data_IF_722535344454
#
_entry.id   IF_722535344454
#
_cell.length_a   1.000
_cell.length_b   1.000
_cell.length_c   1.000
_cell.angle_alpha   90.00
_cell.angle_beta   90.00
_cell.angle_gamma   90.00
#
_symmetry.space_group_name_H-M   'P 1'
#
loop_
_entity.id
_entity.type
_entity.pdbx_description
1 polymer ?
#
# COMPACT_ATOMS: atom_id res chain seq x y z
N UNK A 1 -5.91 -9.15 24.22
CA UNK A 1 -6.18 -9.32 22.72
C UNK A 1 -5.82 -10.86 21.76
N UNK A 2 -6.72 -10.93 20.90
CA UNK A 2 -6.64 -12.16 20.12
C UNK A 2 -6.26 -11.89 18.72
N UNK A 3 -6.05 -10.92 18.54
CA UNK A 3 -5.16 -10.45 17.15
C UNK A 3 -5.26 -8.68 16.94
N UNK A 4 -4.52 -8.14 15.95
CA UNK A 4 -4.35 -6.87 15.94
C UNK A 4 -5.49 -5.97 15.50
N UNK A 5 -6.41 -6.78 15.26
CA UNK A 5 -7.38 -5.67 15.08
C UNK A 5 -8.33 -5.83 16.21
N UNK A 6 -8.68 -6.41 17.15
CA UNK A 6 -9.17 -6.14 18.55
C UNK A 6 -7.78 -5.60 19.71
N UNK A 7 -7.05 -5.19 19.36
CA UNK A 7 -6.11 -4.10 19.70
C UNK A 7 -6.10 -2.76 19.56
N UNK A 8 -6.38 -2.73 18.08
CA UNK A 8 -7.17 -1.70 17.63
C UNK A 8 -8.38 -1.09 18.35
N UNK A 9 -9.35 -1.94 18.36
CA UNK A 9 -10.74 -1.64 19.16
C UNK A 9 -10.20 -1.22 20.05
N UNK A 10 -9.98 -2.13 21.15
CA UNK A 10 -9.32 -1.59 22.37
C UNK A 10 -8.70 -0.81 22.77
N UNK A 11 -7.78 -0.40 22.21
CA UNK A 11 -7.14 0.98 22.27
C UNK A 11 -8.15 2.42 21.72
N UNK A 12 -8.96 2.19 20.87
CA UNK A 12 -9.45 2.99 20.24
C UNK A 12 -10.97 3.39 21.01
N UNK A 13 -11.09 2.37 21.95
CA UNK A 13 -12.38 2.07 22.94
C UNK A 13 -11.62 3.02 23.90
N UNK A 14 -10.80 2.74 24.67
CA UNK A 14 -9.95 3.15 25.92
C UNK A 14 -9.72 5.00 25.51
N UNK A 15 -9.24 5.41 24.41
CA UNK A 15 -8.75 6.84 24.03
C UNK A 15 -10.25 7.33 23.79
N UNK A 16 -11.68 7.25 23.11
CA UNK A 16 -12.71 7.57 23.19
C UNK A 16 -13.32 7.63 24.74
N UNK A 17 -13.14 6.66 25.66
CA UNK A 17 -13.63 6.50 26.95
C UNK A 17 -13.31 7.64 27.65
N UNK A 18 -11.79 6.95 27.95
CA UNK A 18 -10.83 7.67 29.44
C UNK A 18 -9.83 8.73 28.84
N UNK A 19 -9.00 8.57 27.76
CA UNK A 19 -8.24 9.57 27.45
C UNK A 19 -8.84 11.29 26.74
N UNK A 20 -10.09 11.27 26.24
CA UNK A 20 -10.53 12.04 25.36
C UNK A 20 -10.90 13.24 26.24
N UNK A 21 -11.34 13.07 27.16
CA UNK A 21 -11.27 13.98 28.56
C UNK A 21 -10.36 14.49 29.26
N UNK A 22 -9.12 13.82 29.33
CA UNK A 22 -8.27 13.50 30.69
C UNK A 22 -6.99 14.53 29.55
N UNK A 23 -6.77 14.14 28.59
CA UNK A 23 -5.63 14.27 27.72
C UNK A 23 -5.25 14.44 26.23
N UNK A 24 -4.53 15.51 25.63
CA UNK A 24 -4.66 15.88 24.64
C UNK A 24 -4.21 14.98 23.48
N UNK A 25 -4.83 14.29 22.30
CA UNK A 25 -4.62 13.35 21.41
C UNK A 25 -2.90 13.35 21.07
N UNK A 26 -2.26 14.61 21.08
CA UNK A 26 -0.88 15.10 20.51
C UNK A 26 0.08 14.48 21.33
N UNK A 27 -0.35 14.29 23.28
CA UNK A 27 0.37 13.73 23.88
C UNK A 27 0.26 12.05 24.23
N UNK A 28 -0.25 11.45 23.06
CA UNK A 28 -0.62 10.05 22.82
C UNK A 28 0.62 9.67 22.19
N UNK A 29 0.44 8.37 22.31
CA UNK A 29 1.60 7.46 21.47
C UNK A 29 1.00 6.44 21.13
N UNK A 30 1.23 5.59 19.75
CA UNK A 30 1.35 4.30 20.04
C UNK A 30 2.39 3.81 18.78
N UNK A 31 3.10 2.74 20.11
CA UNK A 31 4.54 2.99 19.37
C UNK A 31 4.32 1.19 19.05
N UNK A 32 5.00 0.77 17.42
CA UNK A 32 5.06 -0.29 16.60
C UNK A 32 6.39 -0.75 16.52
N UNK A 33 6.41 -1.85 16.96
CA UNK A 33 7.52 -2.55 16.16
C UNK A 33 8.23 -2.43 14.28
N UNK A 34 6.88 -3.05 13.69
CA UNK A 34 7.72 -2.37 11.90
C UNK A 34 6.28 -1.72 11.64
N UNK A 35 6.49 -0.42 10.98
CA UNK A 35 5.58 0.29 10.24
C UNK A 35 4.32 -0.51 9.95
N UNK A 36 4.13 -1.71 9.23
CA UNK A 36 2.97 -2.53 8.75
C UNK A 36 2.18 -2.50 9.57
N UNK A 37 2.38 -2.18 11.18
CA UNK A 37 1.53 -2.84 12.03
C UNK A 37 0.49 -1.90 12.29
N UNK A 38 0.65 -0.11 11.90
CA UNK A 38 0.06 0.92 12.39
C UNK A 38 -1.46 0.22 11.44
N UNK A 39 -1.86 -0.56 10.04
CA UNK A 39 -2.57 -0.61 9.46
C UNK A 39 -3.77 -0.63 9.86
N UNK A 40 -3.99 -1.63 11.09
CA UNK A 40 -4.99 -1.89 11.89
C UNK A 40 -5.56 -0.67 12.77
N UNK A 41 -4.79 0.07 13.36
CA UNK A 41 -4.94 1.28 13.64
C UNK A 41 -5.43 2.66 13.13
N UNK A 42 -5.07 2.60 11.99
CA UNK A 42 -5.60 3.43 10.59
C UNK A 42 -6.49 3.31 10.09
N UNK A 43 -7.00 2.23 9.97
CA UNK A 43 -8.53 1.46 9.52
C UNK A 43 -9.57 1.74 10.40
N UNK A 44 -9.10 1.32 12.05
CA UNK A 44 -9.73 1.55 13.01
C UNK A 44 -10.27 3.42 13.26
N UNK A 45 -9.20 4.48 13.27
CA UNK A 45 -9.25 5.13 13.57
C UNK A 45 -10.15 5.63 12.28
N UNK A 46 -9.58 5.37 11.21
CA UNK A 46 -10.71 5.96 10.18
C UNK A 46 -12.29 5.96 10.46
N UNK A 47 -12.59 4.89 10.92
CA UNK A 47 -14.10 4.14 11.26
C UNK A 47 -14.19 5.09 12.02
N UNK A 48 -14.00 5.12 13.11
CA UNK A 48 -14.50 5.94 14.32
C UNK A 48 -14.33 7.17 14.62
N UNK A 49 -13.32 7.71 13.33
CA UNK A 49 -13.50 9.29 13.28
C UNK A 49 -12.16 9.98 13.98
N UNK A 50 -11.42 8.56 14.75
CA UNK A 50 -9.78 8.75 15.62
C UNK A 50 -8.57 10.51 14.40
N UNK A 51 -8.31 11.30 15.15
CA UNK A 51 -7.25 12.18 14.36
C UNK A 51 -5.96 11.53 14.49
N UNK A 52 -5.12 11.13 13.62
CA UNK A 52 -3.66 10.15 13.48
C UNK A 52 -3.06 10.63 12.71
N UNK A 53 -1.41 10.99 13.20
CA UNK A 53 -0.54 10.40 12.54
C UNK A 53 0.58 10.07 12.16
N UNK A 54 1.28 9.76 10.70
CA UNK A 54 2.64 8.64 11.36
C UNK A 54 3.61 9.17 11.28
N UNK A 55 4.24 9.43 12.54
CA UNK A 55 5.95 9.60 12.79
C UNK A 55 7.06 8.98 11.84
N UNK A 56 7.66 9.68 10.88
CA UNK A 56 8.65 8.76 10.86
C UNK A 56 8.13 7.94 9.22
N UNK A 57 6.75 8.44 8.77
CA UNK A 57 6.50 7.17 7.64
C UNK A 57 5.40 7.84 6.65
N UNK A 58 4.54 6.87 6.24
CA UNK A 58 3.71 7.63 5.39
C UNK A 58 2.20 6.73 5.81
N UNK A 59 0.88 7.24 5.82
CA UNK A 59 -0.26 6.23 6.12
C UNK A 59 -0.19 5.46 4.80
N UNK A 60 -0.98 4.31 5.14
CA UNK A 60 -0.76 2.96 4.70
C UNK A 60 -1.38 2.72 3.16
N UNK A 61 -2.21 3.50 2.88
CA UNK A 61 -2.84 3.72 1.41
C UNK A 61 -1.64 4.45 0.97
N UNK A 62 -0.88 5.46 1.69
CA UNK A 62 -0.36 6.22 0.82
C UNK A 62 1.00 5.94 0.72
N UNK A 63 1.78 4.66 0.90
CA UNK A 63 2.67 4.23 0.49
C UNK A 63 3.09 3.53 -0.56
N UNK A 64 4.23 3.63 -1.32
CA UNK A 64 4.75 3.74 -3.10
C UNK A 64 4.40 2.42 -3.20
N UNK A 65 4.69 1.41 -2.39
CA UNK A 65 4.22 -0.17 -3.03
C UNK A 65 2.66 -0.60 -2.88
N UNK A 66 1.99 0.14 -2.10
CA UNK A 66 0.59 -0.23 -2.00
C UNK A 66 -0.51 0.82 -3.08
N UNK A 67 0.21 2.63 -3.40
CA UNK A 67 -0.32 3.05 -4.29
C UNK A 67 0.15 1.94 -5.88
N UNK A 68 0.95 1.28 -5.58
CA UNK A 68 1.22 0.65 -7.39
C UNK A 68 0.23 -0.61 -7.12
N UNK A 69 0.07 -1.33 -6.35
CA UNK A 69 -0.89 -2.59 -5.99
C UNK A 69 -2.30 -1.72 -6.44
N UNK A 70 -2.72 -0.79 -5.90
CA UNK A 70 -4.09 -0.21 -6.27
C UNK A 70 -3.99 0.49 -7.49
N UNK A 71 -3.23 0.94 -8.31
CA UNK A 71 -3.24 1.29 -9.73
C UNK A 71 -3.52 0.35 -10.42
N UNK A 72 -2.73 -0.69 -10.25
CA UNK A 72 -2.71 -2.10 -10.95
C UNK A 72 -4.49 -2.49 -11.19
N UNK A 73 -4.87 -2.88 -9.99
CA UNK A 73 -6.32 -2.81 -9.41
C UNK A 73 -7.09 -1.97 -9.85
N UNK A 74 -6.72 -0.70 -9.88
CA UNK A 74 -7.93 0.80 -11.00
C UNK A 74 -7.50 0.55 -11.90
N UNK A 75 -6.95 -0.07 -13.19
CA UNK A 75 -6.50 0.17 -14.20
C UNK A 75 -7.33 -0.93 -14.74
N UNK A 76 -7.21 -2.22 -13.87
CA UNK A 76 -8.02 -3.60 -14.86
C UNK A 76 -9.77 -3.24 -14.43
N UNK A 77 -10.08 -2.51 -13.43
CA UNK A 77 -11.58 -2.37 -13.12
C UNK A 77 -11.98 -0.83 -14.15
N UNK A 78 -11.00 -0.25 -14.25
CA UNK A 78 -11.21 1.13 -15.01
C UNK A 78 -10.82 1.67 -16.20
N UNK A 79 -10.68 1.24 -17.66
CA UNK A 79 -10.21 0.95 -18.66
C UNK A 79 -9.51 2.26 -18.57
N UNK A 80 -10.32 3.71 -18.51
CA UNK A 80 -9.60 4.98 -18.94
C UNK A 80 -9.01 5.49 -17.71
N UNK A 81 -8.79 5.00 -16.50
CA UNK A 81 -8.20 5.76 -15.38
C UNK A 81 -6.46 5.54 -15.81
N UNK A 82 -6.38 6.79 -16.70
CA UNK A 82 -5.23 7.08 -17.21
C UNK A 82 -3.95 7.58 -16.03
N UNK A 83 -4.56 8.04 -14.59
CA UNK A 83 -3.31 7.94 -13.57
C UNK A 83 -2.62 6.91 -12.90
N UNK A 84 -3.61 6.17 -13.16
CA UNK A 84 -3.23 4.25 -12.68
C UNK A 84 -2.38 3.98 -13.81
N UNK A 85 -2.63 3.99 -15.48
CA UNK A 85 -1.70 3.63 -16.11
C UNK A 85 -0.16 4.41 -16.21
N UNK A 86 -0.17 5.90 -16.21
CA UNK A 86 0.91 6.18 -16.02
C UNK A 86 1.62 5.59 -14.82
N UNK A 87 1.20 5.39 -13.65
CA UNK A 87 2.00 5.17 -12.66
C UNK A 87 2.27 3.41 -12.60
N UNK A 88 1.69 2.66 -13.25
CA UNK A 88 2.55 1.21 -13.36
C UNK A 88 3.39 0.84 -14.49
N UNK A 89 2.91 1.45 -15.90
CA UNK A 89 3.29 1.29 -17.00
C UNK A 89 4.80 0.82 -17.30
N UNK A 90 5.61 1.70 -16.84
CA UNK A 90 7.17 1.26 -16.43
C UNK A 90 7.33 0.50 -14.89
N UNK A 91 6.44 0.18 -14.02
CA UNK A 91 6.69 -0.62 -13.06
C UNK A 91 6.19 -1.66 -12.82
N UNK A 92 7.07 -2.92 -12.71
CA UNK A 92 8.57 -2.89 -12.73
C UNK A 92 9.13 -2.32 -14.49
N UNK A 93 9.82 -1.68 -14.66
CA UNK A 93 10.55 -1.18 -15.44
C UNK A 93 10.65 -1.80 -16.88
N UNK A 94 10.19 -1.53 -18.09
CA UNK A 94 9.87 -2.44 -19.18
C UNK A 94 10.20 -1.43 -20.23
N UNK A 95 11.57 -0.93 -20.20
CA UNK A 95 11.91 0.33 -21.42
C UNK A 95 11.09 1.29 -21.79
N UNK A 96 10.76 1.78 -21.22
CA UNK A 96 9.46 2.79 -20.85
C UNK A 96 9.57 4.09 -20.60
N UNK A 97 10.34 4.91 -21.68
CA UNK A 97 10.99 5.95 -20.33
C UNK A 97 9.99 6.99 -21.27
N UNK A 98 10.27 8.47 -20.56
CA UNK A 98 9.92 9.55 -20.55
C UNK A 98 9.24 10.28 -21.81
N UNK A 99 10.45 9.85 -22.93
CA UNK A 99 10.04 10.05 -24.00
C UNK A 99 9.12 9.76 -25.01
N UNK A 100 8.70 8.29 -24.64
CA UNK A 100 7.18 7.57 -25.06
C UNK A 100 6.33 7.84 -24.40
N UNK A 101 6.56 7.96 -23.13
CA UNK A 101 5.61 8.54 -22.19
C UNK A 101 4.67 9.99 -22.76
N UNK A 102 5.95 10.56 -23.02
CA UNK A 102 4.88 11.99 -24.00
C UNK A 102 4.94 11.82 -25.10
N UNK A 103 5.27 10.85 -25.75
CA UNK A 103 4.91 10.84 -27.10
C UNK A 103 2.98 10.12 -26.59
N UNK A 104 2.92 9.32 -26.05
CA UNK A 104 1.74 8.33 -25.63
C UNK A 104 0.23 9.74 -25.36
N UNK A 105 1.13 10.75 -24.22
CA UNK A 105 0.49 11.68 -23.96
C UNK A 105 -0.14 12.68 -25.27
N UNK A 106 1.00 13.24 -26.02
CA UNK A 106 0.34 14.39 -26.67
C UNK A 106 -0.71 13.20 -28.10
N UNK A 107 -0.43 12.02 -28.28
CA UNK A 107 -1.29 11.36 -28.92
C UNK A 107 -2.92 10.88 -28.41
N UNK A 108 -2.68 11.34 -27.04
CA UNK A 108 -3.98 10.89 -26.49
C UNK A 108 -4.47 11.92 -26.44
N UNK A 109 -4.16 12.87 -26.36
CA UNK A 109 -4.39 14.42 -26.35
C UNK A 109 -5.51 15.19 -27.13
N UNK A 110 -4.14 15.13 -28.58
CA UNK A 110 -4.70 15.07 -29.71
C UNK A 110 -6.12 14.03 -30.34
N UNK A 111 -6.13 13.40 -30.27
CA UNK A 111 -7.43 12.06 -30.28
C UNK A 111 -8.35 11.97 -29.31
N UNK A 112 -8.26 12.57 -28.42
CA UNK A 112 -9.10 12.60 -26.68
C UNK A 112 -9.23 11.09 -26.73
N UNK A 113 -8.02 10.29 -27.02
CA UNK A 113 -8.33 8.40 -26.32
C UNK A 113 -7.73 8.81 -24.83
N UNK A 114 -8.07 7.79 -23.78
CA UNK A 114 -6.98 7.11 -23.21
C UNK A 114 -5.46 6.42 -22.81
N UNK A 115 -4.74 7.18 -22.38
CA UNK A 115 -3.25 6.34 -22.74
C UNK A 115 -3.18 5.10 -22.86
N UNK A 116 -3.83 3.94 -22.18
CA UNK A 116 -3.78 2.95 -23.01
C UNK A 116 -4.19 2.52 -24.18
N UNK A 117 -5.61 3.24 -25.18
CA UNK A 117 -5.78 3.26 -26.23
C UNK A 117 -4.59 3.69 -27.10
N UNK A 118 -3.94 5.01 -26.26
CA UNK A 118 -3.44 5.85 -27.21
C UNK A 118 -1.68 4.72 -27.29
N UNK A 119 -1.80 3.85 -26.34
CA UNK A 119 -0.42 2.48 -26.47
C UNK A 119 -0.79 1.68 -27.32
N UNK A 120 -2.20 1.48 -27.81
CA UNK A 120 -2.03 0.91 -28.62
C UNK A 120 -2.33 0.62 -30.14
N UNK A 121 -2.65 2.40 -30.26
CA UNK A 121 -2.82 2.74 -31.22
C UNK A 121 -1.35 3.01 -32.08
N UNK A 122 -0.69 4.09 -30.98
CA UNK A 122 1.12 3.80 -31.63
C UNK A 122 1.69 2.48 -31.87
N UNK A 123 1.49 1.72 -31.26
CA UNK A 123 1.95 0.43 -31.52
C UNK A 123 1.34 -0.37 -33.19
N UNK A 124 0.51 -0.12 -33.49
CA UNK A 124 -0.39 -0.92 -34.59
C UNK A 124 0.30 0.43 -35.89
N UNK A 125 0.62 2.03 -35.15
CA UNK A 125 1.41 2.73 -36.78
C UNK A 125 2.83 2.42 -36.17
N UNK A 126 2.94 1.04 -35.79
CA UNK A 126 4.61 1.34 -35.68
C UNK A 126 5.66 2.99 -35.19
N UNK A 127 4.78 3.44 -34.53
CA UNK A 127 5.49 4.89 -34.13
C UNK A 127 6.45 4.81 -32.74
N UNK A 128 5.83 3.34 -31.82
CA UNK A 128 7.00 3.13 -30.66
C UNK A 128 8.06 2.29 -31.43
N UNK A 129 9.65 2.71 -30.53
CA UNK A 129 10.71 2.04 -30.47
C UNK A 129 10.59 0.74 -30.44
N UNK A 130 11.38 -0.57 -31.04
CA UNK A 130 10.94 -1.70 -31.36
C UNK A 130 11.18 -2.46 -29.92
N UNK A 131 12.59 -1.95 -28.63
CA UNK A 131 12.80 -2.62 -27.85
C UNK A 131 11.17 -2.25 -26.54
N UNK A 132 10.96 -0.81 -26.82
CA UNK A 132 9.83 0.08 -26.26
C UNK A 132 8.65 -1.17 -26.02
N UNK A 133 8.04 -0.97 -27.74
CA UNK A 133 7.30 -1.68 -28.55
C UNK A 133 6.79 -2.88 -27.54
N UNK A 134 8.10 -4.00 -27.03
CA UNK A 134 8.06 -4.92 -26.64
C UNK A 134 7.45 -5.11 -25.48
N UNK A 135 7.74 -4.14 -24.70
CA UNK A 135 7.36 -4.24 -23.69
C UNK A 135 6.52 -3.39 -23.02
N UNK A 136 6.31 -2.67 -24.01
CA UNK A 136 4.31 -2.23 -23.97
C UNK A 136 3.48 -3.20 -24.20
N UNK A 137 3.35 -3.61 -25.59
CA UNK A 137 2.92 -4.87 -26.08
C UNK A 137 2.29 -5.52 -24.77
N UNK A 138 3.75 -6.59 -24.11
CA UNK A 138 3.41 -7.84 -23.52
C UNK A 138 2.72 -7.17 -22.05
N UNK A 139 2.98 -5.58 -21.51
CA UNK A 139 2.18 -5.07 -20.79
C UNK A 139 0.55 -4.89 -20.48
N UNK A 140 -0.14 -4.50 -21.81
CA UNK A 140 -1.44 -4.25 -22.56
C UNK A 140 -1.76 -5.66 -22.57
N UNK A 141 -1.13 -6.81 -23.39
CA UNK A 141 -1.68 -8.34 -23.37
C UNK A 141 -1.74 -8.41 -21.82
N UNK A 142 -1.15 -8.68 -20.94
CA UNK A 142 -1.70 -8.49 -19.65
C UNK A 142 -3.02 -8.09 -18.83
N UNK A 143 -2.75 -6.70 -18.78
CA UNK A 143 -3.81 -5.83 -18.42
C UNK A 143 -5.15 -6.33 -19.25
N UNK A 144 -5.54 -7.10 -20.43
CA UNK A 144 -6.21 -7.69 -21.17
C UNK A 144 -6.32 -9.23 -20.31
N UNK A 145 -5.53 -10.11 -20.03
CA UNK A 145 -5.74 -11.26 -19.13
C UNK A 145 -6.35 -11.18 -18.05
N UNK A 146 -5.85 -10.48 -17.54
CA UNK A 146 -6.22 -9.95 -15.87
C UNK A 146 -8.00 -9.40 -16.02
N UNK A 147 -8.15 -8.55 -16.82
CA UNK A 147 -9.42 -8.00 -17.22
C UNK A 147 -10.35 -9.47 -17.02
N UNK A 148 -10.14 -10.10 -18.16
CA UNK A 148 -10.38 -11.77 -18.36
C UNK A 148 -10.57 -12.39 -17.27
N UNK A 149 -9.52 -12.88 -16.37
CA UNK A 149 -9.68 -13.55 -15.15
C UNK A 149 -10.85 -12.67 -14.11
N UNK A 150 -10.89 -11.43 -13.82
CA UNK A 150 -11.58 -10.81 -13.37
C UNK A 150 -12.66 -10.88 -13.33
N UNK A 151 -13.43 -10.70 -14.90
CA UNK A 151 -14.65 -10.57 -15.65
C UNK A 151 -15.31 -11.64 -15.70
N UNK A 152 -14.85 -12.65 -16.66
CA UNK A 152 -15.15 -13.81 -17.28
C UNK A 152 -15.32 -15.06 -16.25
N UNK A 153 -13.51 -15.73 -15.79
CA UNK A 153 -13.51 -16.34 -14.81
C UNK A 153 -14.26 -15.86 -13.20
N UNK A 154 -14.53 -14.96 -13.34
CA UNK A 154 -14.63 -14.41 -11.88
C UNK A 154 -14.11 -14.77 -10.51
N UNK A 155 -12.52 -14.33 -10.98
CA UNK A 155 -11.71 -14.94 -9.70
C UNK A 155 -11.36 -13.71 -8.96
N UNK A 156 -11.54 -13.97 -7.36
CA UNK A 156 -11.67 -12.88 -6.68
C UNK A 156 -10.27 -11.27 -6.53
N UNK A 157 -10.54 -10.84 -5.86
CA UNK A 157 -9.46 -10.07 -5.63
C UNK A 157 -8.91 -9.59 -5.56
N UNK A 158 -8.57 -10.52 -4.49
CA UNK A 158 -7.31 -10.88 -3.22
C UNK A 158 -6.74 -12.32 -4.43
N UNK A 159 -7.15 -12.92 -4.61
CA UNK A 159 -6.45 -14.07 -5.79
C UNK A 159 -5.42 -12.93 -7.23
N UNK A 160 -6.64 -12.54 -7.49
CA UNK A 160 -6.10 -10.99 -8.77
C UNK A 160 -5.15 -10.52 -8.66
N UNK A 161 -4.83 -9.59 -7.50
CA UNK A 161 -3.89 -9.12 -7.30
C UNK A 161 -2.48 -10.05 -7.06
N UNK A 162 -2.60 -11.11 -6.30
CA UNK A 162 -1.63 -12.00 -6.11
C UNK A 162 -0.75 -12.59 -7.76
N UNK A 163 -1.82 -12.80 -8.60
CA UNK A 163 -1.12 -12.93 -9.74
C UNK A 163 -0.92 -11.70 -10.60
N UNK A 164 -1.36 -10.64 -10.45
CA UNK A 164 -0.56 -9.34 -10.72
C UNK A 164 0.44 -8.99 -10.69
N UNK A 165 0.72 -9.26 -9.00
CA UNK A 165 2.35 -9.16 -8.38
C UNK A 165 3.30 -10.19 -9.25
N UNK A 166 3.01 -11.35 -9.29
CA UNK A 166 4.11 -12.69 -9.80
C UNK A 166 4.23 -11.90 -11.40
N UNK A 167 3.30 -12.00 -12.14
CA UNK A 167 2.97 -11.73 -13.51
C UNK A 167 3.52 -10.67 -14.33
N UNK A 168 3.66 -9.70 -13.64
CA UNK A 168 4.01 -7.99 -13.91
C UNK A 168 5.46 -8.20 -13.48
N UNK A 169 5.85 -9.29 -12.55
CA UNK A 169 7.11 -8.84 -12.32
C UNK A 169 7.68 -8.16 -10.79
N UNK A 170 6.53 -7.71 -10.35
CA UNK A 170 6.73 -6.65 -9.20
C UNK A 170 7.27 -7.19 -8.02
N UNK A 171 6.80 -8.12 -7.68
CA UNK A 171 7.30 -9.40 -6.36
C UNK A 171 8.79 -10.04 -6.36
N UNK A 172 9.13 -10.19 -8.19
CA UNK A 172 10.74 -10.74 -7.78
C UNK A 172 11.51 -9.21 -8.36
N UNK A 173 10.89 -7.97 -8.60
CA UNK A 173 11.46 -6.72 -8.44
C UNK A 173 12.05 -6.53 -6.88
N UNK A 174 10.95 -6.45 -5.93
CA UNK A 174 11.31 -6.40 -4.76
C UNK A 174 11.95 -7.18 -4.19
N UNK A 175 11.86 -9.01 -4.28
CA UNK A 175 12.84 -9.57 -4.04
C UNK A 175 14.75 -9.74 -4.07
N UNK A 176 14.70 -8.99 -5.29
CA UNK A 176 16.00 -8.88 -6.09
C UNK A 176 16.85 -8.12 -5.09
N UNK A 177 16.14 -7.13 -4.55
CA UNK A 177 17.15 -5.71 -3.15
C UNK A 177 17.06 -6.61 -2.13
N UNK A 178 17.58 -7.25 -1.80
CA UNK A 178 17.77 -7.89 -0.39
C UNK A 178 18.08 -6.71 0.38
N UNK A 179 17.35 -5.96 0.89
CA UNK A 179 17.41 -4.53 1.82
C UNK A 179 16.12 -4.71 2.80
N UNK A 180 16.33 -4.17 3.86
CA UNK A 180 15.17 -4.17 4.81
C UNK A 180 14.04 -2.95 4.11
N UNK A 181 14.25 -2.36 3.68
CA UNK A 181 13.40 -1.61 2.70
C UNK A 181 12.27 -1.95 1.79
N UNK A 182 13.09 -3.22 1.30
CA UNK A 182 12.00 -3.70 0.37
C UNK A 182 11.05 -5.26 0.68
N UNK A 183 12.33 -5.54 2.42
CA UNK A 183 11.48 -6.71 2.96
C UNK A 183 10.11 -5.59 3.57
N UNK A 184 10.34 -4.68 4.06
CA UNK A 184 9.02 -4.32 4.73
C UNK A 184 8.11 -3.52 3.72
N UNK A 185 8.40 -3.77 2.42
CA UNK A 185 7.57 -3.32 1.06
C UNK A 185 6.78 -4.51 1.19
N UNK A 186 7.51 -5.86 1.18
CA UNK A 186 6.67 -6.95 0.90
C UNK A 186 6.20 -7.32 1.84
N UNK A 187 6.16 -7.01 3.12
CA UNK A 187 5.28 -6.96 4.15
C UNK A 187 3.95 -6.14 4.58
N UNK A 188 4.20 -5.22 3.84
CA UNK A 188 2.83 -3.87 3.28
C UNK A 188 2.08 -4.49 2.43
N UNK A 189 2.86 -5.24 1.43
CA UNK A 189 1.73 -5.67 0.57
C UNK A 189 0.72 -7.39 0.52
N UNK A 190 1.55 -7.69 1.70
CA UNK A 190 0.84 -8.67 2.48
C UNK A 190 -0.28 -8.73 3.69
N UNK A 191 -0.21 -7.30 3.90
CA UNK A 191 -1.01 -6.36 4.85
C UNK A 191 -2.01 -6.22 4.12
N UNK A 192 -1.74 -5.45 2.91
CA UNK A 192 -2.60 -5.32 1.92
C UNK A 192 -3.73 -6.65 1.32
N UNK A 193 -3.10 -7.55 1.27
CA UNK A 193 -4.00 -8.94 0.67
C UNK A 193 -4.69 -9.13 1.82
N UNK A 194 -4.76 -8.81 3.25
CA UNK A 194 -5.28 -9.52 4.11
C UNK A 194 -6.27 -8.31 4.19
N UNK A 195 -6.02 -6.85 4.34
CA UNK A 195 -7.15 -6.12 4.45
C UNK A 195 -8.42 -6.21 3.15
N UNK A 196 -7.62 -7.14 1.95
CA UNK A 196 -8.54 -7.08 1.14
C UNK A 196 -9.92 -8.23 1.01
N UNK A 197 -9.34 -8.81 1.97
CA UNK A 197 -10.63 -10.15 2.11
C UNK A 197 -11.55 -9.78 3.40
N UNK A 198 -11.67 -8.61 3.55
CA UNK A 198 -12.88 -8.07 4.52
C UNK A 198 -13.35 -7.41 3.37
N UNK A 199 -13.61 -7.64 2.24
CA UNK A 199 -14.30 -6.49 1.14
C UNK A 199 -14.94 -7.74 0.12
N UNK A 200 -16.49 -8.01 -0.08
CA UNK A 200 -16.64 -8.88 -1.02
C UNK A 200 -16.18 -9.00 -2.45
N UNK A 201 -16.30 -7.32 -2.83
CA UNK A 201 -15.42 -7.59 -4.58
C UNK A 201 -13.98 -6.29 -4.61
N UNK A 202 -13.72 -5.94 -5.40
CA UNK A 202 -12.75 -5.54 -5.98
C UNK A 202 -13.77 -3.75 -6.03
N UNK A 203 -15.15 -3.59 -6.12
CA UNK A 203 -15.24 -2.36 -6.49
C UNK A 203 -15.68 -1.87 -4.79
N UNK A 204 -16.13 -2.42 -3.72
CA UNK A 204 -16.44 -2.06 -2.78
C UNK A 204 -14.91 -2.04 -1.73
N UNK A 205 -13.86 -2.62 -2.29
CA UNK A 205 -12.55 -2.10 -1.69
C UNK A 205 -11.87 -0.63 -2.52
N UNK A 206 -12.22 -0.80 -3.73
CA UNK A 206 -11.39 0.37 -3.90
C UNK A 206 -12.23 2.04 -3.84
N UNK A 207 -13.65 1.89 -3.40
CA UNK A 207 -14.50 2.63 -3.15
C UNK A 207 -13.80 3.21 -1.42
N UNK A 208 -13.36 1.93 -0.27
CA UNK A 208 -12.77 1.96 0.75
C UNK A 208 -11.39 3.09 0.56
N UNK A 209 -10.37 2.40 -0.32
CA UNK A 209 -9.16 3.23 -0.12
C UNK A 209 -8.99 4.45 -0.59
N UNK A 210 -10.42 5.02 -1.45
CA UNK A 210 -10.77 6.71 -2.30
C UNK A 210 -11.32 7.08 -1.10
N UNK A 211 -12.24 6.62 -0.09
CA UNK A 211 -12.94 6.90 1.08
C UNK A 211 -11.33 7.33 1.93
N UNK A 212 -10.66 6.53 2.67
CA UNK A 212 -9.69 6.57 3.24
C UNK A 212 -8.24 7.48 3.05
N UNK A 213 -8.19 7.70 1.40
CA UNK A 213 -7.38 8.60 1.09
C UNK A 213 -7.67 10.41 1.32
N UNK A 214 -9.50 10.56 1.31
CA UNK A 214 -10.10 11.54 1.14
C UNK A 214 -9.98 12.69 2.48
N UNK A 215 -10.33 11.95 3.24
CA UNK A 215 -10.52 12.36 4.41
C UNK A 215 -9.53 12.64 5.16
N UNK A 216 -8.59 12.97 4.95
CA UNK A 216 -6.87 13.10 5.90
C UNK A 216 -6.65 14.81 5.16
N UNK A 217 -7.19 15.57 4.37
CA UNK A 217 -6.57 17.03 3.89
C UNK A 217 -7.03 18.13 4.90
N UNK A 218 -8.12 17.53 5.53
CA UNK A 218 -8.32 19.17 6.33
C UNK A 218 -8.77 19.36 8.06
N UNK A 219 -7.70 18.17 8.31
CA UNK A 219 -7.73 17.94 10.13
C UNK A 219 -6.38 18.92 10.37
N UNK A 220 -6.78 20.08 11.41
CA UNK A 220 -5.67 20.70 11.47
C UNK A 220 -5.47 20.79 13.00
N UNK A 221 -6.19 19.94 14.04
CA UNK A 221 -6.74 19.58 15.37
C UNK A 221 -5.84 18.73 15.85
N UNK A 222 -6.08 18.39 17.25
CA UNK A 222 -4.73 17.49 17.96
C UNK A 222 -4.84 16.03 17.67
N UNK A 223 -3.36 15.30 17.05
CA UNK A 223 -3.60 13.89 16.25
C UNK A 223 -2.53 12.88 17.09
N UNK A 224 -3.36 11.74 17.88
CA UNK A 224 -2.39 10.75 18.00
C UNK A 224 -1.60 10.47 17.14
N UNK A 225 -0.17 10.19 17.92
CA UNK A 225 1.01 9.93 17.16
C UNK A 225 1.11 8.80 16.62
N UNK A 226 1.42 8.15 16.18
CA UNK A 226 1.87 6.91 15.52
C UNK A 226 3.12 6.53 14.69
N UNK A 227 3.94 5.71 15.44
CA UNK A 227 5.35 5.33 14.73
C UNK A 227 6.02 3.96 15.45
N UNK A 228 7.26 3.81 14.62
CA UNK A 228 8.08 2.97 15.31
C UNK A 228 8.29 2.82 16.49
N UNK A 229 9.06 2.02 17.22
CA UNK A 229 9.64 2.31 18.44
C UNK A 229 10.73 2.77 18.38
N UNK A 230 11.68 2.70 17.28
CA UNK A 230 13.11 3.80 16.66
C UNK A 230 13.17 4.91 16.06
N UNK A 231 11.97 5.11 15.87
CA UNK A 231 11.25 6.95 15.54
C UNK A 231 11.24 7.54 16.73
N UNK A 232 10.56 6.79 17.87
CA UNK A 232 10.88 7.64 18.90
C UNK A 232 11.52 7.79 19.92
N UNK A 233 12.67 7.23 19.38
CA UNK A 233 14.09 7.87 20.43
C UNK A 233 13.86 9.28 20.98
N UNK A 234 13.97 9.59 21.80
CA UNK A 234 13.98 11.25 22.34
C UNK A 234 13.03 11.73 22.08
N UNK A 235 11.75 11.36 21.85
CA UNK A 235 10.43 11.70 22.37
C UNK A 235 9.76 11.30 23.71
N UNK A 236 8.95 12.39 24.06
CA UNK A 236 8.43 11.88 25.42
C UNK A 236 6.71 12.32 25.47
N UNK A 237 6.20 11.40 25.53
CA UNK A 237 4.85 11.18 25.44
C UNK A 237 4.40 11.09 26.96
N UNK A 238 2.79 11.33 27.36
CA UNK A 238 2.34 11.14 28.45
C UNK A 238 1.33 9.75 28.56
N UNK A 239 1.00 9.45 27.52
CA UNK A 239 0.08 8.13 27.01
C UNK A 239 1.30 7.79 25.98
N UNK A 240 1.37 5.98 26.19
CA UNK A 240 1.99 5.25 25.78
C UNK A 240 1.16 3.73 25.48
N UNK A 241 1.10 3.45 23.90
CA UNK A 241 0.58 2.16 23.99
C UNK A 241 1.66 1.19 23.32
N UNK A 242 1.22 0.12 23.59
CA UNK A 242 2.58 -0.61 23.23
C UNK A 242 2.06 -1.90 22.58
N UNK A 243 0.89 -1.83 21.13
CA UNK A 243 0.84 -3.23 20.67
C UNK A 243 1.43 -4.28 20.16
N UNK A 244 1.34 -5.33 19.70
CA UNK A 244 1.94 -6.64 19.30
C UNK A 244 2.68 -6.90 19.48
N UNK A 245 3.02 -7.34 20.91
CA UNK A 245 3.60 -7.53 22.15
C UNK A 245 3.48 -9.23 21.28
N UNK A 246 3.88 -10.42 21.07
CA UNK A 246 3.92 -10.92 20.60
C UNK A 246 4.94 -12.17 19.77
N UNK A 247 5.01 -13.63 20.02
CA UNK A 247 6.31 -13.78 19.51
C UNK A 247 6.19 -14.09 17.92
N UNK A 248 7.48 -13.80 17.30
CA UNK A 248 7.52 -13.32 15.80
C UNK A 248 7.44 -12.22 15.83
N UNK A 249 6.69 -10.78 15.80
CA UNK A 249 6.82 -9.65 15.82
C UNK A 249 7.72 -8.97 16.84
N UNK A 250 7.27 -9.11 18.50
CA UNK A 250 8.91 -8.90 19.01
C UNK A 250 8.85 -10.15 20.48
N UNK A 251 10.17 -10.36 20.39
CA UNK A 251 11.63 -10.05 19.72
C UNK A 251 11.31 -10.63 17.77
N UNK A 252 11.73 -9.70 17.77
CA UNK A 252 11.57 -10.31 15.52
C UNK A 252 12.29 -11.00 15.14
N UNK A 253 11.50 -12.28 14.50
CA UNK A 253 11.98 -14.02 14.04
C UNK A 253 13.39 -13.55 13.73
N UNK A 254 13.52 -12.67 12.91
CA UNK A 254 15.17 -12.61 12.16
C UNK A 254 16.55 -12.21 12.93
N UNK A 255 15.72 -11.31 14.45
CA UNK A 255 16.61 -11.33 15.13
C UNK A 255 17.36 -12.48 15.83
N UNK A 256 16.53 -13.56 15.85
CA UNK A 256 16.40 -14.54 16.85
C UNK A 256 17.06 -15.92 15.68
N UNK A 257 16.57 -15.65 14.21
CA UNK A 257 17.27 -16.18 13.27
C UNK A 257 18.67 -15.86 12.80
N UNK A 258 19.33 -14.91 12.73
CA UNK A 258 20.23 -14.35 12.74
C UNK A 258 21.49 -14.21 14.04
N UNK A 259 21.03 -14.08 14.85
CA UNK A 259 22.02 -13.69 16.33
C UNK A 259 21.19 -14.68 17.19
N UNK A 260 20.58 -15.64 17.31
CA UNK A 260 20.29 -16.54 17.67
C UNK A 260 19.92 -15.48 19.41
N UNK A 261 20.46 -16.37 20.64
CA UNK A 261 20.14 -15.50 21.99
C UNK A 261 20.52 -14.12 22.35
N UNK A 262 21.49 -13.85 21.36
CA UNK A 262 22.28 -12.13 21.78
C UNK A 262 20.85 -11.72 20.62
N UNK A 263 20.25 -11.83 19.63
CA UNK A 263 19.28 -11.66 18.87
C UNK A 263 17.97 -11.27 20.09
N UNK A 264 17.84 -11.72 21.14
CA UNK A 264 16.69 -11.91 21.99
C UNK A 264 17.06 -11.01 22.75
N UNK A 265 18.42 -10.55 23.49
CA UNK A 265 18.76 -9.42 24.45
C UNK A 265 18.85 -8.20 23.46
N UNK A 266 19.38 -8.53 22.63
CA UNK A 266 19.27 -6.96 21.87
C UNK A 266 17.31 -6.16 21.90
N UNK A 267 16.97 -7.28 21.31
CA UNK A 267 15.45 -6.80 21.28
C UNK A 267 14.38 -6.38 22.50
N UNK A 268 15.52 -6.54 23.98
CA UNK A 268 14.67 -6.68 25.17
C UNK A 268 15.25 -5.00 25.40
#
# INVERSE_FOLDING_TARGET
FKNGKDEAIGISDELEKNLKKNFSFNKVAILVRAIFQTREFEERFLKVGIPYRIIGGTKFYERAEIKDCIAYLRIIFQEKDDLAFERIVNIPKRSIGDSTLKQIYEYAKTNSLSLEKSSKKLIELNLIKPKTKIGLLSFLNLLNKWRYELNIKKLSHVKLLQIILDESGYSSMLKNKKDLENENRLENIKELLSAMKEFDNLESFLEHVSLATSIDQEWDGEKINMMTMHAAKGLEFEVVFLPGWEEGLFPHQKSIEEKGQYGLEEER
#
